data_IF_500719693442
#
_entry.id   IF_500719693442
#
_cell.length_a   1.000
_cell.length_b   1.000
_cell.length_c   1.000
_cell.angle_alpha   90.00
_cell.angle_beta   90.00
_cell.angle_gamma   90.00
#
_symmetry.space_group_name_H-M   'P 1'
#
loop_
_entity.id
_entity.type
_entity.pdbx_description
1 polymer ?
#
# COMPACT_ATOMS: atom_id res chain seq x y z
N UNK A 1 -4.27 10.80 -17.27
CA UNK A 1 -4.81 9.14 -17.99
C UNK A 1 -4.04 8.35 -16.62
N UNK A 2 -4.93 7.08 -16.56
CA UNK A 2 -4.09 6.16 -15.77
C UNK A 2 -3.60 5.33 -16.32
N UNK A 3 -2.73 5.06 -15.88
CA UNK A 3 -1.42 3.64 -15.89
C UNK A 3 -2.76 2.33 -16.20
N UNK A 4 -2.61 1.49 -16.98
CA UNK A 4 -3.50 -0.06 -17.32
C UNK A 4 -2.54 -0.70 -15.76
N UNK A 5 -3.89 -1.39 -15.25
CA UNK A 5 -3.55 -2.88 -14.74
C UNK A 5 -3.24 -3.85 -15.42
N UNK A 6 -2.00 -4.45 -15.01
CA UNK A 6 -1.26 -5.93 -15.78
C UNK A 6 -2.60 -6.82 -16.31
N UNK A 7 -2.82 -7.24 -17.21
CA UNK A 7 -3.63 -8.63 -17.24
C UNK A 7 -3.38 -9.93 -16.11
N UNK A 8 -4.65 -9.74 -15.39
CA UNK A 8 -4.45 -10.41 -14.10
C UNK A 8 -3.67 -10.25 -13.36
N UNK A 9 -3.68 -9.87 -11.53
CA UNK A 9 -3.14 -9.58 -11.05
C UNK A 9 -2.83 -10.74 -10.28
N UNK A 10 -1.52 -11.14 -9.52
CA UNK A 10 -1.04 -12.38 -8.89
C UNK A 10 -2.40 -12.97 -7.48
N UNK A 11 -2.50 -14.19 -7.50
CA UNK A 11 -3.60 -14.21 -6.34
C UNK A 11 -3.42 -13.60 -4.72
N UNK A 12 -2.23 -13.64 -4.81
CA UNK A 12 -2.16 -13.33 -3.19
C UNK A 12 -1.71 -11.79 -3.07
N UNK A 13 -1.65 -10.75 -4.25
CA UNK A 13 -2.45 -9.28 -4.54
C UNK A 13 -3.95 -9.49 -4.64
N UNK A 14 -4.35 -7.65 -3.74
CA UNK A 14 -5.77 -7.65 -3.65
C UNK A 14 -5.69 -6.47 -4.21
N UNK A 15 -6.70 -5.92 -5.00
CA UNK A 15 -7.03 -4.82 -5.83
C UNK A 15 -8.48 -4.18 -5.07
N UNK A 16 -8.11 -2.86 -4.88
CA UNK A 16 -9.12 -1.66 -4.32
C UNK A 16 -9.12 -0.59 -5.15
N UNK A 17 -9.90 0.58 -5.27
CA UNK A 17 -9.79 1.26 -5.61
C UNK A 17 -10.79 2.82 -4.63
N UNK A 18 -9.91 3.58 -4.17
CA UNK A 18 -10.13 4.89 -3.14
C UNK A 18 -10.86 5.59 -3.92
N UNK A 19 -11.78 6.35 -3.06
CA UNK A 19 -12.98 6.93 -3.03
C UNK A 19 -12.62 8.10 -4.12
N UNK A 20 -11.22 8.67 -4.39
CA UNK A 20 -10.40 9.85 -5.31
C UNK A 20 -10.37 8.97 -6.56
N UNK A 21 -10.89 7.40 -6.91
CA UNK A 21 -10.46 6.72 -8.44
C UNK A 21 -9.02 6.23 -8.17
N UNK A 22 -7.98 6.27 -7.06
CA UNK A 22 -6.34 5.35 -7.18
C UNK A 22 -6.54 4.11 -6.95
N UNK A 23 -6.04 3.49 -8.11
CA UNK A 23 -5.83 2.00 -8.10
C UNK A 23 -4.64 1.35 -6.79
N UNK A 24 -5.16 0.42 -5.88
CA UNK A 24 -4.26 0.04 -5.01
C UNK A 24 -4.28 -1.24 -4.24
N UNK A 25 -3.13 -1.53 -4.07
CA UNK A 25 -2.59 -2.90 -4.28
C UNK A 25 -1.92 -3.37 -3.05
N UNK A 26 -2.78 -4.40 -2.25
CA UNK A 26 -2.32 -4.84 -1.14
C UNK A 26 -1.51 -6.46 -1.00
N UNK A 27 -1.11 -6.54 -0.57
CA UNK A 27 -0.17 -8.30 -0.59
C UNK A 27 -1.23 -8.55 0.66
N UNK A 28 -1.50 -9.90 0.39
CA UNK A 28 -2.15 -11.13 1.57
C UNK A 28 -0.83 -11.44 2.50
N UNK A 29 0.05 -11.98 2.17
CA UNK A 29 1.20 -12.58 2.76
C UNK A 29 2.31 -12.04 2.33
N UNK A 30 3.75 -12.56 2.83
CA UNK A 30 4.83 -12.55 1.94
C UNK A 30 5.38 -12.33 0.74
N UNK A 31 4.67 -13.10 -0.04
CA UNK A 31 4.88 -13.49 -1.27
C UNK A 31 4.21 -12.25 -2.25
N UNK A 32 2.91 -11.93 -1.56
CA UNK A 32 2.35 -11.42 -2.36
C UNK A 32 2.39 -9.87 -1.86
N UNK A 33 3.16 -9.24 -0.57
CA UNK A 33 4.21 -8.14 -0.59
C UNK A 33 4.76 -7.83 -1.68
N UNK A 34 5.86 -8.68 -1.76
CA UNK A 34 6.91 -9.06 -3.03
C UNK A 34 6.33 -9.04 -4.58
N UNK A 35 4.79 -9.38 -4.44
CA UNK A 35 4.61 -9.40 -6.16
C UNK A 35 3.88 -8.13 -6.51
N UNK A 36 3.17 -7.14 -5.29
CA UNK A 36 2.98 -6.00 -5.26
C UNK A 36 4.05 -4.68 -5.24
N UNK A 37 4.93 -5.12 -4.80
CA UNK A 37 6.13 -4.48 -5.02
C UNK A 37 6.68 -4.59 -6.47
N UNK A 38 6.69 -5.20 -6.94
CA UNK A 38 7.37 -6.08 -8.43
C UNK A 38 6.30 -4.97 -9.22
N UNK A 39 5.13 -5.34 -9.56
CA UNK A 39 3.83 -4.40 -10.34
C UNK A 39 4.30 -2.70 -9.92
N UNK A 40 4.40 -2.42 -8.86
CA UNK A 40 5.09 -1.01 -8.90
C UNK A 40 5.94 -0.36 -9.85
N UNK A 41 5.38 0.85 -10.21
CA UNK A 41 6.42 1.59 -10.75
C UNK A 41 7.32 2.60 -9.72
N UNK A 42 8.33 3.11 -10.15
CA UNK A 42 9.27 3.87 -9.10
C UNK A 42 8.36 5.13 -8.98
N UNK A 43 7.82 6.08 -8.81
CA UNK A 43 7.16 6.72 -9.01
C UNK A 43 5.82 6.75 -8.09
N UNK A 44 4.88 5.01 -8.05
CA UNK A 44 3.98 4.73 -6.77
C UNK A 44 4.54 4.97 -5.42
N UNK A 45 3.39 5.19 -4.74
CA UNK A 45 3.76 5.49 -2.94
C UNK A 45 3.57 3.81 -2.48
N UNK A 46 4.73 3.45 -2.09
CA UNK A 46 4.33 1.81 -1.14
C UNK A 46 3.90 2.50 0.44
N UNK A 47 3.47 2.02 1.08
CA UNK A 47 2.95 2.42 2.29
C UNK A 47 3.46 1.06 3.49
N UNK A 48 3.08 1.10 4.41
CA UNK A 48 3.42 -0.15 5.47
C UNK A 48 2.90 0.43 6.99
N UNK A 49 2.85 -0.45 7.84
CA UNK A 49 2.27 -0.04 9.45
C UNK A 49 4.09 0.24 9.97
N UNK A 50 3.87 1.32 10.98
CA UNK A 50 5.32 1.35 11.45
C UNK A 50 5.22 0.45 12.59
N UNK A 51 7.00 0.11 12.34
CA UNK A 51 7.02 -0.80 13.68
C UNK A 51 6.82 -1.86 13.65
N UNK A 52 6.47 -2.94 12.84
CA UNK A 52 6.05 -3.89 12.68
C UNK A 52 5.46 -4.85 12.05
N UNK A 53 4.79 -6.10 11.48
CA UNK A 53 4.72 -6.71 10.71
C UNK A 53 3.24 -6.17 9.75
N UNK A 54 3.03 -6.40 8.89
CA UNK A 54 1.79 -5.82 8.03
C UNK A 54 1.93 -6.02 6.56
N UNK A 55 1.07 -6.22 6.12
CA UNK A 55 0.69 -5.96 4.74
C UNK A 55 1.29 -4.56 4.02
N UNK A 56 2.01 -5.01 2.76
CA UNK A 56 2.16 -3.44 1.49
C UNK A 56 0.98 -3.17 0.87
N UNK A 57 0.50 -2.31 1.13
CA UNK A 57 0.06 -1.67 0.15
C UNK A 57 0.82 -0.28 -1.00
N UNK A 58 0.21 -0.26 -1.98
CA UNK A 58 0.67 0.16 -3.62
C UNK A 58 0.07 1.06 -3.89
N UNK A 59 -0.05 2.68 -3.57
CA UNK A 59 -0.89 3.82 -4.17
C UNK A 59 -0.69 4.03 -5.92
N UNK A 60 -1.36 3.54 -7.09
CA UNK A 60 -0.75 3.64 -8.11
C UNK A 60 -0.78 5.01 -8.38
N UNK A 61 -0.25 5.56 -9.55
CA UNK A 61 0.24 7.01 -9.77
C UNK A 61 0.34 6.95 -11.21
N UNK A 62 -0.49 7.73 -12.03
CA UNK A 62 -0.10 8.16 -13.41
C UNK A 62 1.01 8.33 -13.77
N UNK A 63 1.68 9.30 -13.19
CA UNK A 63 3.35 9.84 -13.07
C UNK A 63 3.42 10.39 -11.94
N UNK A 64 5.24 11.12 -11.85
CA UNK A 64 5.75 11.29 -10.81
C UNK A 64 5.35 12.15 -9.97
N UNK A 65 5.13 13.04 -10.62
CA UNK A 65 4.49 14.25 -10.16
C UNK A 65 2.63 14.41 -9.62
N UNK A 66 1.96 13.36 -10.26
CA UNK A 66 0.66 13.27 -9.56
C UNK A 66 0.32 13.51 -8.46
N UNK A 67 -0.32 14.51 -7.88
CA UNK A 67 -0.54 14.55 -6.31
C UNK A 67 -1.56 13.27 -6.09
N UNK A 68 -1.50 12.85 -4.53
CA UNK A 68 -2.78 11.98 -3.99
C UNK A 68 -3.27 12.76 -3.06
N UNK A 69 -4.56 12.82 -2.71
CA UNK A 69 -4.97 13.65 -2.00
C UNK A 69 -5.28 12.52 -0.85
N UNK A 70 -5.15 13.13 0.30
CA UNK A 70 -4.93 12.78 1.95
C UNK A 70 -6.08 12.26 1.79
N UNK A 71 -7.49 11.93 1.52
CA UNK A 71 -8.33 11.12 1.29
C UNK A 71 -7.70 9.39 0.95
N UNK A 72 -7.25 9.46 0.14
CA UNK A 72 -6.46 8.63 -0.87
C UNK A 72 -5.02 8.24 0.20
N UNK A 73 -4.38 8.64 0.69
CA UNK A 73 -3.34 8.34 1.89
C UNK A 73 -4.29 7.58 2.78
N UNK A 74 -5.37 8.04 3.35
CA UNK A 74 -5.31 7.46 4.77
C UNK A 74 -7.09 6.39 4.22
N UNK A 75 -7.09 6.15 3.23
CA UNK A 75 -8.11 4.79 2.80
C UNK A 75 -6.52 3.99 2.63
N UNK A 76 -5.82 4.17 1.89
CA UNK A 76 -4.72 3.27 1.64
C UNK A 76 -3.86 2.56 2.92
N UNK A 77 -3.72 4.01 3.59
CA UNK A 77 -3.53 3.36 5.41
C UNK A 77 -4.44 2.93 5.69
N UNK A 78 -5.40 2.90 6.34
CA UNK A 78 -6.17 2.11 6.55
C UNK A 78 -6.17 0.82 6.06
N UNK A 79 -6.11 0.52 4.45
CA UNK A 79 -5.84 -0.78 4.07
C UNK A 79 -4.99 -1.51 4.84
N UNK A 80 -3.58 -0.53 4.74
CA UNK A 80 -2.33 -1.31 5.16
C UNK A 80 -2.29 -1.74 7.46
N UNK A 81 -3.39 -0.66 7.77
CA UNK A 81 -3.54 -0.91 9.21
C UNK A 81 -4.13 -2.58 9.16
N UNK A 82 -5.41 -2.37 8.79
CA UNK A 82 -6.16 -3.46 8.81
C UNK A 82 -5.96 -5.10 8.79
N UNK A 83 -4.74 -5.29 8.15
CA UNK A 83 -3.85 -6.46 7.79
C UNK A 83 -2.35 -6.09 8.11
N UNK A 84 -1.89 -5.47 10.10
CA UNK A 84 -0.74 -5.20 10.41
C UNK A 84 -1.63 -5.57 11.60
N UNK A 85 0.12 -5.38 12.68
CA UNK A 85 0.18 -5.77 14.31
C UNK A 85 -1.03 -4.51 14.64
N UNK A 86 -1.02 -3.51 14.41
CA UNK A 86 -1.84 -2.27 14.84
C UNK A 86 -3.44 -2.69 14.59
N UNK A 87 -4.05 -3.47 13.83
CA UNK A 87 -5.25 -4.24 13.36
C UNK A 87 -6.63 -3.86 14.45
N UNK A 88 -5.91 -3.76 15.82
CA UNK A 88 -6.94 -3.98 16.87
C UNK A 88 -6.90 -2.38 17.62
N UNK A 89 -6.48 -1.53 17.03
CA UNK A 89 -6.02 -0.52 17.52
C UNK A 89 -6.95 0.61 16.96
N UNK A 90 -7.30 1.91 17.70
CA UNK A 90 -8.20 2.94 16.96
C UNK A 90 -7.68 3.20 16.09
N UNK A 91 -6.30 3.66 16.14
CA UNK A 91 -5.44 4.71 14.70
C UNK A 91 -3.95 4.07 14.85
N UNK A 92 -3.96 4.05 13.64
CA UNK A 92 -2.46 3.19 13.10
C UNK A 92 -1.80 4.48 12.98
N UNK A 93 -0.36 4.28 12.92
CA UNK A 93 1.13 5.18 12.69
C UNK A 93 1.11 4.34 11.06
N UNK A 94 1.20 4.88 9.84
CA UNK A 94 1.41 4.53 8.76
C UNK A 94 2.73 5.17 8.32
N UNK A 95 3.78 4.40 7.42
CA UNK A 95 4.85 5.13 6.74
C UNK A 95 4.69 4.83 5.34
N UNK A 96 4.77 5.92 4.51
CA UNK A 96 5.06 5.79 3.21
C UNK A 96 6.02 6.85 2.63
N UNK A 97 6.76 5.91 1.23
CA UNK A 97 7.88 6.13 0.49
C UNK A 97 7.26 6.08 -1.04
N UNK A 98 7.89 6.88 -1.68
CA UNK A 98 7.98 6.46 -3.50
C UNK A 98 8.37 5.38 -3.67
N UNK A 99 8.37 4.35 -4.27
CA UNK A 99 9.01 2.75 -4.35
C UNK A 99 10.30 2.80 -4.61
N UNK A 100 10.66 3.50 -5.70
CA UNK A 100 12.21 3.78 -5.69
C UNK A 100 13.04 3.93 -4.63
N UNK A 101 12.56 4.47 -3.29
CA UNK A 101 13.27 4.46 -2.06
C UNK A 101 12.94 3.48 -1.43
N UNK A 102 12.61 2.38 -2.15
CA UNK A 102 12.16 1.36 -0.87
C UNK A 102 12.89 -0.32 -1.62
N UNK A 103 14.16 -0.35 -0.83
CA UNK A 103 14.97 -2.04 -1.31
C UNK A 103 14.83 -2.92 -0.12
N UNK A 104 14.65 -4.43 -1.17
CA UNK A 104 14.90 -5.21 -0.42
C UNK A 104 16.05 -5.03 0.72
N UNK A 105 15.80 -6.09 1.76
CA UNK A 105 16.70 -6.35 2.53
C UNK A 105 17.32 -7.43 2.21
N UNK A 106 18.44 -7.87 2.09
CA UNK A 106 19.02 -9.09 1.90
C UNK A 106 19.34 -9.98 2.94
N UNK A 107 19.17 -11.58 2.87
CA UNK A 107 19.06 -12.50 4.08
C UNK A 107 18.40 -12.34 4.94
N UNK A 108 17.21 -11.57 4.74
CA UNK A 108 16.40 -11.66 5.68
C UNK A 108 14.70 -12.13 5.23
N UNK A 109 14.09 -11.89 5.42
CA UNK A 109 12.68 -12.75 5.54
C UNK A 109 11.86 -11.99 4.77
N UNK A 110 11.49 -12.79 3.32
CA UNK A 110 10.69 -12.02 2.15
C UNK A 110 9.83 -11.15 2.81
N UNK A 111 10.06 -9.66 2.34
CA UNK A 111 8.49 -8.35 2.78
C UNK A 111 9.46 -7.32 3.23
N UNK A 112 11.02 -7.60 4.07
CA UNK A 112 11.31 -6.89 4.67
C UNK A 112 12.64 -6.22 3.92
N UNK A 113 12.46 -4.90 4.55
CA UNK A 113 12.65 -3.58 3.31
C UNK A 113 13.86 -2.13 3.96
N UNK A 114 14.49 -1.87 3.42
CA UNK A 114 14.80 -0.81 3.96
C UNK A 114 14.10 0.37 3.37
N UNK A 115 13.63 1.74 4.18
CA UNK A 115 13.14 3.15 3.15
C UNK A 115 14.43 3.60 2.76
N UNK A 116 14.63 4.35 2.24
CA UNK A 116 16.11 5.48 2.30
C UNK A 116 15.27 6.84 2.10
N UNK A 117 14.09 7.34 1.86
CA UNK A 117 13.61 8.67 1.92
C UNK A 117 11.83 8.04 2.01
N UNK A 118 11.47 9.06 3.51
CA UNK A 118 10.19 8.55 3.91
C UNK A 118 9.19 10.22 3.03
N UNK A 119 8.53 9.40 2.20
CA UNK A 119 7.28 10.32 1.51
C UNK A 119 6.53 11.16 2.64
N UNK A 120 5.92 10.45 3.64
CA UNK A 120 4.76 10.77 4.40
C UNK A 120 5.24 9.94 5.73
N UNK A 121 4.76 10.65 6.89
CA UNK A 121 4.45 9.65 7.46
C UNK A 121 3.07 10.18 8.58
N UNK A 122 2.10 9.43 8.93
CA UNK A 122 0.79 9.40 9.07
C UNK A 122 -0.21 9.04 10.14
N UNK A 123 -1.06 9.57 11.30
CA UNK A 123 -1.73 8.59 11.68
C UNK A 123 -3.06 8.33 11.28
N UNK A 124 -3.74 7.15 11.05
CA UNK A 124 -4.84 6.54 10.20
C UNK A 124 -5.63 5.74 10.99
N UNK A 125 -6.97 6.36 10.85
CA UNK A 125 -7.85 5.36 11.77
C UNK A 125 -8.27 3.84 11.14
N UNK A 126 -8.23 3.10 11.94
CA UNK A 126 -8.02 1.33 11.89
C UNK A 126 -9.83 1.10 11.66
N UNK A 127 -10.01 1.34 10.47
CA UNK A 127 -11.20 0.88 9.95
C UNK A 127 -11.63 -0.23 9.18
N UNK A 128 -12.06 -1.23 9.29
CA UNK A 128 -12.44 -2.55 9.02
C UNK A 128 -13.31 -2.03 7.59
N UNK A 129 -14.37 -1.73 7.74
CA UNK A 129 -15.46 -1.44 6.88
C UNK A 129 -14.90 -1.45 5.06
N UNK A 130 -13.41 -0.59 5.08
CA UNK A 130 -12.61 -0.02 4.25
C UNK A 130 -12.59 -1.56 3.08
N UNK A 131 -12.11 -2.52 4.01
CA UNK A 131 -12.23 -3.72 3.12
C UNK A 131 -13.14 -4.07 1.68
N UNK A 132 -14.38 -3.54 2.40
CA UNK A 132 -15.36 -3.65 1.35
C UNK A 132 -15.91 -2.97 0.79
N UNK A 133 -15.68 -1.49 0.95
CA UNK A 133 -16.36 -0.38 0.88
C UNK A 133 -15.27 -0.15 -0.24
N UNK A 134 -14.25 -0.32 -0.50
CA UNK A 134 -13.05 0.10 -1.23
C UNK A 134 -13.24 -0.87 -2.48
N UNK A 135 -14.05 -1.90 -2.43
CA UNK A 135 -13.32 -2.81 -3.69
C UNK A 135 -14.26 -2.44 -4.85
N UNK A 136 -13.34 -3.09 -5.84
CA UNK A 136 -13.60 -2.48 -7.10
C UNK A 136 -15.43 -3.26 -7.80
N UNK A 137 -16.30 -2.40 -8.38
CA UNK A 137 -17.22 -2.47 -8.51
C UNK A 137 -17.23 -3.91 -9.65
N UNK A 138 -18.11 -4.56 -9.41
CA UNK A 138 -18.05 -6.03 -10.45
C UNK A 138 -18.46 -5.70 -11.50
#
# INVERSE_FOLDING_TARGET
MRRPLPGGLPKNVQLFISEDGFALLRGRDAKGNLAARKLAAPHDIWLHADNGPGSHVIIRRAHGGQPVPERTLDQAGGLAACKSWQRDAAVARIIYAEMRHVKPLRNTSAGTVRIDKVFASREVPVDHELETRLLPDA
#
